data_IF_575366100449
#
_entry.id   IF_575366100449
#
_cell.length_a   1.000
_cell.length_b   1.000
_cell.length_c   1.000
_cell.angle_alpha   90.00
_cell.angle_beta   90.00
_cell.angle_gamma   90.00
#
_symmetry.space_group_name_H-M   'P 1'
#
loop_
_entity.id
_entity.type
_entity.pdbx_description
1 polymer ?
#
# COMPACT_ATOMS: atom_id res chain seq x y z
N UNK A 1 18.55 2.26 59.74
CA UNK A 1 17.60 2.09 58.61
C UNK A 1 18.08 3.12 57.39
N UNK A 2 18.88 2.54 56.54
CA UNK A 2 19.14 3.84 55.31
C UNK A 2 18.01 3.15 54.05
N UNK A 3 17.24 4.46 54.16
CA UNK A 3 15.96 4.22 52.71
C UNK A 3 17.40 4.39 51.72
N UNK A 4 17.34 3.22 51.01
CA UNK A 4 17.84 2.93 49.38
C UNK A 4 17.40 4.35 48.40
N UNK A 5 18.13 5.61 48.28
CA UNK A 5 18.19 6.20 47.19
C UNK A 5 18.54 6.09 46.09
N UNK A 6 17.86 5.27 45.35
CA UNK A 6 17.86 4.31 44.16
C UNK A 6 18.47 5.43 43.68
N UNK A 7 19.60 5.36 42.84
CA UNK A 7 20.06 6.54 42.06
C UNK A 7 19.45 6.92 40.73
N UNK A 8 19.49 8.24 40.51
CA UNK A 8 18.53 8.73 39.37
C UNK A 8 19.24 8.05 38.08
N UNK A 9 20.28 7.22 38.06
CA UNK A 9 20.93 6.47 36.67
C UNK A 9 20.60 4.99 36.73
N UNK A 10 20.40 4.57 38.18
CA UNK A 10 19.62 3.27 38.28
C UNK A 10 18.25 3.13 37.67
N UNK A 11 17.36 4.73 38.16
CA UNK A 11 15.89 4.44 37.43
C UNK A 11 15.95 4.76 35.52
N UNK A 12 16.60 5.54 35.47
CA UNK A 12 16.84 5.68 33.96
C UNK A 12 17.44 4.39 33.33
N UNK A 13 17.99 3.57 33.91
CA UNK A 13 18.57 2.77 33.20
C UNK A 13 17.42 1.10 33.49
N UNK A 14 16.50 1.15 34.57
CA UNK A 14 15.76 0.45 34.48
C UNK A 14 14.02 1.01 33.42
N UNK A 15 14.70 2.32 33.17
CA UNK A 15 13.07 3.03 32.52
C UNK A 15 13.83 2.55 30.77
N UNK A 16 15.39 2.61 30.39
CA UNK A 16 15.55 2.13 29.01
C UNK A 16 15.51 0.64 28.97
N UNK A 17 16.07 -0.15 30.20
CA UNK A 17 15.47 -1.62 29.64
C UNK A 17 14.07 -2.16 29.80
N UNK A 18 13.03 -1.12 29.88
CA UNK A 18 11.82 -1.52 30.12
C UNK A 18 11.27 -0.84 28.97
N UNK A 19 11.70 0.55 28.87
CA UNK A 19 11.58 1.01 26.62
C UNK A 19 11.98 -0.21 26.20
N UNK A 20 13.08 -0.88 26.64
CA UNK A 20 13.28 -1.77 25.09
C UNK A 20 13.13 -2.81 25.17
N UNK A 21 12.43 -3.63 26.12
CA UNK A 21 11.77 -4.86 26.29
C UNK A 21 10.25 -4.24 26.05
N UNK A 22 9.70 -3.04 26.11
CA UNK A 22 8.27 -2.82 25.05
C UNK A 22 8.88 -2.39 23.78
N UNK A 23 9.89 -1.76 23.33
CA UNK A 23 10.43 -2.11 21.83
C UNK A 23 10.03 -3.39 21.07
N UNK A 24 10.99 -3.96 22.09
CA UNK A 24 11.18 -5.47 21.65
C UNK A 24 9.92 -6.60 21.49
N UNK A 25 9.10 -6.16 22.78
CA UNK A 25 8.01 -7.06 22.96
C UNK A 25 6.52 -6.31 21.64
N UNK A 26 6.85 -4.84 21.01
CA UNK A 26 6.43 -4.38 19.52
C UNK A 26 6.75 -5.61 18.63
N UNK A 27 8.31 -6.14 18.26
CA UNK A 27 8.61 -6.89 17.48
C UNK A 27 7.58 -8.01 17.39
N UNK A 28 7.47 -8.90 19.05
CA UNK A 28 6.79 -9.80 18.83
C UNK A 28 5.46 -9.97 17.90
N UNK A 29 5.20 -10.80 17.11
CA UNK A 29 3.80 -10.51 16.41
C UNK A 29 2.97 -11.12 16.86
N UNK A 30 2.93 -11.41 17.90
CA UNK A 30 1.96 -12.76 18.96
C UNK A 30 0.75 -11.95 19.46
N UNK A 31 0.82 -10.66 20.02
CA UNK A 31 -0.07 -10.14 21.21
C UNK A 31 -1.42 -9.14 20.55
N UNK A 32 -0.98 -8.84 19.49
CA UNK A 32 -1.89 -7.57 18.70
C UNK A 32 -1.60 -7.48 17.07
N UNK A 33 -1.32 -8.67 16.59
CA UNK A 33 -1.76 -8.39 15.33
C UNK A 33 -2.59 -7.72 14.32
N UNK A 34 -3.95 -8.31 14.70
CA UNK A 34 -4.60 -7.21 13.94
C UNK A 34 -5.05 -5.89 13.65
N UNK A 35 -4.85 -5.78 14.85
CA UNK A 35 -5.06 -4.38 15.55
C UNK A 35 -3.67 -3.49 15.08
N UNK A 36 -2.38 -3.90 15.10
CA UNK A 36 -1.45 -2.94 14.41
C UNK A 36 -1.04 -3.16 13.14
N UNK A 37 -1.69 -4.56 12.27
CA UNK A 37 -2.21 -4.25 10.69
C UNK A 37 -3.28 -3.14 10.48
N UNK A 38 -3.90 -2.84 10.98
CA UNK A 38 -4.99 -2.01 10.82
C UNK A 38 -4.37 -0.69 11.04
N UNK A 39 -3.61 -0.37 12.11
CA UNK A 39 -3.03 0.87 12.23
C UNK A 39 -2.70 1.90 11.26
N UNK A 40 -1.96 1.64 10.11
CA UNK A 40 -1.49 2.26 8.93
C UNK A 40 -2.22 2.19 8.17
N UNK A 41 -3.24 1.56 7.84
CA UNK A 41 -4.50 1.65 6.48
C UNK A 41 -5.96 2.91 7.62
N UNK A 42 -5.78 2.69 8.53
CA UNK A 42 -6.29 3.55 9.54
C UNK A 42 -6.26 5.11 9.86
N UNK A 43 -4.85 4.86 9.65
CA UNK A 43 -4.20 6.61 10.23
C UNK A 43 -4.42 7.70 8.72
N UNK A 44 -4.37 6.35 7.40
CA UNK A 44 -4.28 7.03 6.30
C UNK A 44 -5.92 7.44 5.98
N UNK A 45 -6.68 6.12 6.30
CA UNK A 45 -7.48 6.33 5.69
C UNK A 45 -9.08 7.63 6.06
N UNK A 46 -8.50 7.67 7.79
CA UNK A 46 -9.29 8.91 8.42
C UNK A 46 -9.01 10.23 7.82
N UNK A 47 -7.85 10.73 7.83
CA UNK A 47 -7.60 11.88 7.25
C UNK A 47 -7.76 12.31 5.76
N UNK A 48 -7.66 11.22 4.67
CA UNK A 48 -8.60 10.77 3.60
C UNK A 48 -9.87 11.06 3.54
N UNK A 49 -11.15 10.73 4.46
CA UNK A 49 -12.19 10.86 4.69
C UNK A 49 -12.19 12.17 5.00
N UNK A 50 -11.90 12.91 5.63
CA UNK A 50 -11.86 14.26 6.27
C UNK A 50 -11.66 15.20 5.22
N UNK A 51 -10.22 14.52 4.14
CA UNK A 51 -10.55 15.35 2.77
C UNK A 51 -11.70 15.50 1.68
N UNK A 52 -11.80 14.00 1.82
CA UNK A 52 -13.06 14.11 1.29
C UNK A 52 -14.31 14.60 1.18
N UNK A 53 -14.46 14.55 2.65
CA UNK A 53 -15.68 15.67 2.89
C UNK A 53 -15.56 16.91 2.94
N UNK A 54 -14.78 17.60 2.99
CA UNK A 54 -14.31 19.22 2.45
C UNK A 54 -14.40 18.98 0.96
N UNK A 55 -14.31 18.21 0.18
CA UNK A 55 -14.68 18.47 -1.16
C UNK A 55 -16.60 18.08 -1.22
N UNK A 56 -16.81 16.98 -0.60
CA UNK A 56 -18.34 16.92 -0.55
C UNK A 56 -18.96 17.94 -0.39
N UNK A 57 -18.53 18.99 0.74
CA UNK A 57 -18.97 20.26 1.34
C UNK A 57 -19.02 21.32 0.51
N UNK A 58 -17.83 21.64 -0.35
CA UNK A 58 -17.56 22.49 -1.18
C UNK A 58 -16.59 22.24 -2.29
N UNK A 59 -17.48 22.00 -3.37
CA UNK A 59 -16.94 21.37 -4.56
C UNK A 59 -16.19 22.09 -5.33
N UNK A 60 -16.13 23.58 -5.32
CA UNK A 60 -15.44 24.44 -5.74
C UNK A 60 -13.69 24.38 -5.25
N UNK A 61 -13.91 23.32 -4.42
CA UNK A 61 -12.52 23.08 -3.65
C UNK A 61 -11.92 21.88 -4.30
N UNK A 62 -11.52 21.48 -5.72
CA UNK A 62 -11.32 20.84 -5.97
C UNK A 62 -9.93 20.16 -5.92
N UNK A 63 -9.20 21.17 -5.03
CA UNK A 63 -7.49 20.55 -4.83
C UNK A 63 -7.96 19.52 -3.59
N UNK A 64 -8.84 19.70 -2.80
CA UNK A 64 -9.31 18.47 -1.93
C UNK A 64 -8.86 17.00 -2.83
N UNK A 65 -10.01 17.06 -3.48
CA UNK A 65 -9.89 15.40 -4.37
C UNK A 65 -8.10 14.86 -3.99
N UNK A 66 -7.01 15.67 -4.60
CA UNK A 66 -5.72 15.05 -3.86
C UNK A 66 -5.12 14.57 -3.24
N UNK A 67 -5.83 15.07 -2.30
CA UNK A 67 -5.08 14.42 -0.27
C UNK A 67 -5.94 13.42 -0.27
N UNK A 68 -7.33 13.83 -0.23
CA UNK A 68 -7.96 12.84 -0.07
C UNK A 68 -7.86 10.95 -1.04
N UNK A 69 -7.64 11.57 -2.43
CA UNK A 69 -7.25 10.04 -2.94
C UNK A 69 -6.01 9.21 -3.04
N UNK A 70 -5.35 10.58 -2.58
CA UNK A 70 -3.94 9.92 -2.82
C UNK A 70 -3.77 8.95 -0.90
N UNK A 71 -4.34 9.55 -0.02
CA UNK A 71 -4.56 8.90 1.67
C UNK A 71 -5.46 8.20 1.16
N UNK A 72 -6.35 7.99 0.70
CA UNK A 72 -7.65 6.55 0.37
C UNK A 72 -7.05 5.81 0.13
N UNK A 73 -5.99 5.99 -1.37
CA UNK A 73 -5.41 4.96 -1.85
C UNK A 73 -4.56 4.31 -1.44
N UNK A 74 -3.56 5.21 -0.45
CA UNK A 74 -2.09 4.75 0.38
C UNK A 74 -3.09 3.55 1.52
N UNK A 75 -4.18 3.96 2.37
CA UNK A 75 -4.95 3.36 2.74
C UNK A 75 -5.45 1.67 2.23
N UNK A 76 -5.94 1.61 1.18
CA UNK A 76 -6.28 0.30 0.71
C UNK A 76 -4.92 -0.04 0.59
N UNK A 77 -3.84 0.30 -0.16
CA UNK A 77 -2.21 -0.13 -0.93
C UNK A 77 -1.96 -0.62 0.65
N UNK A 78 -1.98 -0.28 1.50
CA UNK A 78 -1.49 -0.58 3.13
C UNK A 78 -2.63 -1.86 3.64
N UNK A 79 -3.59 -1.70 3.38
CA UNK A 79 -5.04 -2.68 3.91
C UNK A 79 -4.67 -4.28 3.06
N UNK A 80 -4.21 -4.41 1.68
CA UNK A 80 -4.01 -5.13 0.89
C UNK A 80 -2.57 -5.73 1.16
N UNK A 81 -1.52 -5.06 1.63
CA UNK A 81 0.21 -5.76 2.07
C UNK A 81 -0.24 -6.00 3.15
N UNK A 82 -1.27 -5.71 4.12
CA UNK A 82 -1.62 -6.12 5.62
C UNK A 82 -2.35 -7.73 5.68
N UNK A 83 -3.34 -7.95 4.32
CA UNK A 83 -4.11 -9.00 4.30
C UNK A 83 -3.18 -10.12 3.88
N UNK A 84 -2.85 -9.56 2.73
CA UNK A 84 -2.30 -10.09 1.57
C UNK A 84 -0.99 -10.06 0.84
N UNK A 85 -0.15 -9.95 2.06
CA UNK A 85 1.33 -9.46 1.81
C UNK A 85 2.64 -10.02 0.75
N UNK A 86 1.68 -10.94 -0.35
CA UNK A 86 2.30 -11.78 -1.23
C UNK A 86 1.94 -11.15 -2.80
N UNK A 87 0.82 -10.19 -2.42
CA UNK A 87 0.44 -9.34 -3.70
C UNK A 87 1.17 -8.66 -3.95
N UNK A 88 1.39 -8.15 -4.97
CA UNK A 88 2.01 -6.90 -5.33
C UNK A 88 0.91 -5.83 -5.76
N UNK A 89 0.91 -4.66 -4.87
CA UNK A 89 0.47 -3.37 -4.48
C UNK A 89 0.39 -2.20 -5.36
N UNK A 90 2.09 -2.17 -6.14
CA UNK A 90 2.23 -0.88 -7.21
C UNK A 90 1.11 -0.83 -7.95
N UNK A 91 0.35 -1.78 -8.49
CA UNK A 91 -0.34 -1.11 -9.98
C UNK A 91 -1.81 -0.67 -9.20
N UNK A 92 -1.94 -1.18 -7.82
CA UNK A 92 -3.10 -0.53 -7.08
C UNK A 92 -3.11 0.95 -6.38
N UNK A 93 -1.32 0.89 -6.37
CA UNK A 93 -1.26 2.71 -6.07
C UNK A 93 -1.41 3.14 -7.22
N UNK A 94 -0.61 2.69 -8.76
CA UNK A 94 -1.03 4.24 -9.50
C UNK A 94 -2.19 3.96 -10.00
N UNK A 95 -3.12 2.98 -9.67
CA UNK A 95 -4.57 3.15 -10.12
C UNK A 95 -5.68 3.90 -9.55
N UNK A 96 -5.22 3.78 -8.28
CA UNK A 96 -5.90 4.95 -7.39
C UNK A 96 -5.29 6.55 -7.16
N UNK A 97 -4.11 6.73 -8.09
CA UNK A 97 -3.63 7.85 -8.61
C UNK A 97 -4.28 8.37 -9.44
N UNK A 98 -4.32 7.51 -10.73
CA UNK A 98 -4.96 7.08 -11.93
C UNK A 98 -6.63 7.77 -11.88
N UNK A 99 -7.51 7.09 -10.78
CA UNK A 99 -8.88 7.89 -10.74
C UNK A 99 -8.65 9.06 -9.72
N UNK A 100 -7.46 9.60 -9.05
CA UNK A 100 -7.84 10.36 -8.32
C UNK A 100 -7.82 11.61 -9.49
N UNK A 101 -6.55 11.99 -10.18
CA UNK A 101 -6.08 12.67 -10.98
C UNK A 101 -6.99 12.85 -12.01
N UNK A 102 -7.82 11.82 -12.64
CA UNK A 102 -8.98 11.24 -13.65
C UNK A 102 -10.30 12.33 -12.80
N UNK A 103 -10.34 12.26 -11.75
CA UNK A 103 -11.44 13.03 -11.15
C UNK A 103 -11.10 14.18 -11.12
N UNK A 104 -10.09 14.76 -10.77
CA UNK A 104 -9.48 16.52 -10.74
C UNK A 104 -9.61 16.66 -12.24
N UNK A 105 -9.26 16.09 -13.18
CA UNK A 105 -9.65 16.62 -14.73
C UNK A 105 -10.63 17.01 -14.76
N UNK A 106 -11.58 16.07 -14.54
CA UNK A 106 -13.24 15.73 -14.52
C UNK A 106 -13.84 17.07 -13.98
N UNK A 107 -13.63 17.07 -12.88
CA UNK A 107 -13.87 18.15 -11.57
C UNK A 107 -14.26 19.53 -12.13
N UNK A 108 -12.84 19.95 -12.52
CA UNK A 108 -12.05 20.72 -12.96
C UNK A 108 -13.12 21.61 -14.46
N UNK A 109 -13.73 20.93 -15.14
CA UNK A 109 -14.25 21.31 -16.76
C UNK A 109 -13.34 20.77 -17.79
N UNK A 110 -11.94 19.95 -17.41
CA UNK A 110 -11.01 20.41 -18.18
C UNK A 110 -10.04 20.87 -18.37
N UNK A 111 -10.36 22.15 -17.68
CA UNK A 111 -9.06 23.41 -17.30
C UNK A 111 -8.29 23.31 -17.27
N UNK A 112 -7.83 21.84 -16.18
CA UNK A 112 -6.21 21.75 -15.70
C UNK A 112 -5.98 19.87 -16.74
N UNK A 113 -5.29 20.86 -17.24
CA UNK A 113 -4.89 19.57 -19.12
C UNK A 113 -3.83 18.60 -18.05
N UNK A 114 -2.82 19.02 -17.21
CA UNK A 114 -1.74 18.64 -16.31
C UNK A 114 -2.30 17.32 -15.74
N UNK A 115 -3.80 17.41 -15.12
CA UNK A 115 -3.96 16.56 -14.61
C UNK A 115 -4.55 15.34 -15.11
N UNK A 116 -4.80 15.38 -16.69
CA UNK A 116 -5.00 14.46 -17.53
C UNK A 116 -4.01 13.65 -18.01
N UNK A 117 -2.38 14.32 -17.88
CA UNK A 117 -1.47 13.62 -18.36
C UNK A 117 -0.73 12.75 -17.31
N UNK A 118 -0.83 13.26 -16.06
CA UNK A 118 -0.84 12.15 -14.82
C UNK A 118 -2.21 11.50 -14.77
N UNK A 119 -3.15 11.40 -15.13
CA UNK A 119 -3.89 10.40 -15.09
C UNK A 119 -4.14 9.31 -15.77
N UNK A 120 -3.22 9.80 -17.02
CA UNK A 120 -2.34 8.67 -18.51
C UNK A 120 -1.50 8.41 -18.18
N UNK A 121 -0.88 8.98 -17.48
CA UNK A 121 0.46 8.42 -17.19
C UNK A 121 0.59 7.44 -16.37
N UNK A 122 -0.12 7.29 -15.12
CA UNK A 122 -0.54 6.03 -13.83
C UNK A 122 -1.56 5.30 -14.70
N UNK A 123 -2.17 5.70 -15.31
CA UNK A 123 -2.82 4.38 -15.99
C UNK A 123 -2.13 3.43 -17.06
N UNK A 124 -1.11 3.95 -17.71
CA UNK A 124 -0.28 3.32 -18.38
C UNK A 124 0.69 2.57 -17.31
N UNK A 125 1.05 3.09 -16.22
CA UNK A 125 2.19 2.27 -15.26
C UNK A 125 1.27 1.16 -14.60
N UNK A 126 0.13 1.21 -14.06
CA UNK A 126 -0.80 0.22 -13.95
C UNK A 126 -1.35 -0.34 -15.01
N UNK A 127 -1.26 -0.10 -16.15
CA UNK A 127 -1.08 -1.38 -17.14
C UNK A 127 0.48 -2.36 -17.14
N UNK A 128 1.38 -1.25 -17.30
CA UNK A 128 2.87 -1.73 -17.41
C UNK A 128 2.40 -2.73 -16.07
N UNK A 129 2.61 -2.50 -15.09
CA UNK A 129 2.72 -3.85 -13.76
C UNK A 129 2.11 -4.60 -14.06
N UNK A 130 0.73 -4.55 -14.38
CA UNK A 130 -0.22 -5.51 -14.51
C UNK A 130 0.36 -6.62 -15.75
N UNK A 131 0.71 -5.95 -16.75
CA UNK A 131 1.42 -6.73 -17.72
C UNK A 131 2.54 -7.23 -17.37
N UNK A 132 3.48 -7.05 -16.53
CA UNK A 132 4.63 -7.38 -15.87
C UNK A 132 4.43 -8.72 -14.90
N UNK A 133 3.12 -8.53 -14.44
CA UNK A 133 2.96 -10.05 -13.88
C UNK A 133 2.00 -10.79 -14.35
N UNK A 134 1.32 -10.59 -15.26
CA UNK A 134 1.19 -11.73 -16.59
C UNK A 134 2.12 -12.33 -16.89
N UNK A 135 3.35 -11.42 -17.44
CA UNK A 135 4.70 -12.07 -17.79
C UNK A 135 5.16 -12.75 -17.03
N UNK A 136 5.07 -12.95 -16.06
CA UNK A 136 6.45 -13.38 -14.85
C UNK A 136 5.05 -14.64 -14.64
N UNK A 137 4.02 -15.00 -14.98
CA UNK A 137 3.35 -16.26 -14.35
C UNK A 137 3.14 -16.90 -15.94
N UNK A 138 3.02 -16.15 -16.97
CA UNK A 138 2.63 -16.88 -18.43
C UNK A 138 3.84 -17.09 -19.02
N UNK A 139 5.15 -16.72 -18.60
CA UNK A 139 6.24 -17.52 -19.24
C UNK A 139 6.39 -18.50 -18.77
N UNK A 140 7.29 -18.57 -18.18
CA UNK A 140 7.18 -19.87 -16.99
C UNK A 140 6.10 -21.37 -17.82
N UNK A 141 4.73 -20.75 -17.41
CA UNK A 141 4.14 -21.66 -17.54
C UNK A 141 4.16 -22.13 -19.36
N UNK A 142 4.10 -21.23 -20.70
CA UNK A 142 4.24 -21.34 -21.12
C UNK A 142 5.84 -22.00 -22.10
N UNK A 143 6.58 -22.02 -20.88
CA UNK A 143 7.88 -23.30 -21.03
C UNK A 143 7.45 -24.54 -20.65
N UNK A 144 6.79 -24.78 -19.45
CA UNK A 144 6.38 -25.75 -19.04
C UNK A 144 5.90 -26.65 -19.72
N UNK A 145 4.82 -26.01 -20.61
CA UNK A 145 3.73 -26.79 -21.72
C UNK A 145 4.91 -26.91 -22.94
N UNK A 146 5.37 -25.97 -23.29
CA UNK A 146 6.57 -25.97 -24.56
C UNK A 146 7.19 -27.62 -24.05
N UNK A 147 8.00 -27.45 -22.97
CA UNK A 147 8.84 -28.42 -22.72
C UNK A 147 8.04 -29.75 -22.58
N UNK A 148 6.62 -30.02 -22.14
CA UNK A 148 5.78 -30.83 -21.95
C UNK A 148 5.70 -31.33 -23.41
N UNK A 149 5.15 -30.99 -24.51
CA UNK A 149 4.93 -31.02 -25.39
C UNK A 149 6.15 -31.27 -26.32
N UNK A 150 7.20 -30.88 -25.99
CA UNK A 150 8.54 -31.94 -26.80
C UNK A 150 8.79 -33.10 -26.38
N UNK A 151 8.60 -33.12 -25.01
CA UNK A 151 8.27 -35.04 -24.18
C UNK A 151 7.33 -35.74 -24.86
N UNK A 152 6.14 -35.39 -24.80
CA UNK A 152 5.14 -36.23 -25.35
C UNK A 152 5.18 -36.47 -27.38
N UNK A 153 5.77 -35.41 -27.52
CA UNK A 153 6.75 -35.89 -29.27
C UNK A 153 7.34 -36.83 -29.65
N UNK A 154 8.38 -37.08 -28.51
CA UNK A 154 9.63 -38.15 -28.54
C UNK A 154 8.89 -39.19 -28.59
N UNK A 155 7.88 -39.76 -27.55
CA UNK A 155 7.45 -40.67 -26.84
C UNK A 155 6.23 -41.32 -28.30
N UNK A 156 6.11 -40.75 -29.21
CA UNK A 156 5.55 -41.63 -30.86
C UNK A 156 6.47 -42.07 -31.96
N UNK A 157 7.60 -41.77 -31.23
CA UNK A 157 8.60 -42.40 -32.59
C UNK A 157 9.71 -43.68 -32.14
N UNK A 158 9.39 -44.17 -30.60
CA UNK A 158 9.59 -45.42 -30.52
C UNK A 158 8.29 -46.35 -30.14
#
# INVERSE_FOLDING_TARGET
MQSARLSRNVFWGLALIAAGLLLLAGDFHVVLWPLRALMGPLALAIPGLIFAAVYAGNREQWWAIIPAGLMLTLAGVALVDAVLPRVSTGWLFFCGLAVTFGLVWRETGGVQRWARAVALLCLGMTALLLLGSLLRYALPLALVAAGLYLLAGRSREE
#
